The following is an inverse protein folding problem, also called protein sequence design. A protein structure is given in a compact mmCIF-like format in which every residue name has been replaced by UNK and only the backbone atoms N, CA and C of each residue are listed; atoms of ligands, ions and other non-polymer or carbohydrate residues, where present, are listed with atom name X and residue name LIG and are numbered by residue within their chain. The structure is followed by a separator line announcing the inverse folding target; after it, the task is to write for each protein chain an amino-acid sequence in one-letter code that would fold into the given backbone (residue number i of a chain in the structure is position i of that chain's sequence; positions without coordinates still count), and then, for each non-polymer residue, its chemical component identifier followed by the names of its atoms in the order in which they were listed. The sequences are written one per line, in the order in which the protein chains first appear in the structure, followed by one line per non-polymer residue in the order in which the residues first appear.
data_IF_181455214849
#
_entry.id   IF_181455214849
#
_cell.length_a   1.000
_cell.length_b   1.000
_cell.length_c   1.000
_cell.angle_alpha   90.00
_cell.angle_beta   90.00
_cell.angle_gamma   90.00
#
_symmetry.space_group_name_H-M   'P 1'
#
loop_
_entity.id
_entity.type
_entity.pdbx_description
1 polymer ?
#
# COMPACT_ATOMS: atom_id res chain seq x y z
N UNK A 1 -52.98 10.03 -34.44
CA UNK A 1 -51.82 11.05 -33.88
C UNK A 1 -50.36 10.61 -34.11
N UNK A 2 -50.07 10.91 -35.34
CA UNK A 2 -48.78 10.84 -35.79
C UNK A 2 -47.73 11.24 -34.69
N UNK A 3 -46.94 10.93 -33.77
CA UNK A 3 -45.33 11.07 -33.59
C UNK A 3 -44.53 12.12 -34.42
N UNK A 4 -44.59 13.03 -34.42
CA UNK A 4 -43.61 14.14 -35.11
C UNK A 4 -42.17 13.97 -33.91
N UNK A 5 -41.44 13.49 -34.73
CA UNK A 5 -40.26 13.01 -34.95
C UNK A 5 -39.53 14.18 -33.99
N UNK A 6 -38.67 14.24 -32.84
CA UNK A 6 -37.95 15.37 -32.25
C UNK A 6 -36.57 15.32 -33.15
N UNK A 7 -36.48 15.77 -34.80
CA UNK A 7 -35.25 15.87 -35.20
C UNK A 7 -34.76 17.38 -35.01
N UNK A 8 -35.67 18.16 -34.69
CA UNK A 8 -35.32 19.61 -34.93
C UNK A 8 -34.15 19.83 -34.10
N UNK A 9 -34.13 19.26 -32.45
CA UNK A 9 -33.17 19.05 -31.25
C UNK A 9 -31.52 18.30 -31.79
N UNK A 10 -32.11 17.46 -32.51
CA UNK A 10 -30.44 17.02 -32.73
C UNK A 10 -30.26 17.42 -33.61
N UNK A 11 -30.63 17.83 -34.58
CA UNK A 11 -29.93 18.91 -35.72
C UNK A 11 -29.66 20.22 -35.20
N UNK A 12 -29.93 20.80 -34.51
CA UNK A 12 -29.66 22.15 -33.91
C UNK A 12 -28.37 21.68 -32.73
N UNK A 13 -28.05 20.72 -32.68
CA UNK A 13 -27.44 20.13 -31.34
C UNK A 13 -26.24 20.10 -32.26
N UNK A 14 -26.09 19.60 -33.06
CA UNK A 14 -25.05 19.91 -33.99
C UNK A 14 -24.52 20.82 -34.57
N UNK A 15 -25.76 21.52 -35.16
CA UNK A 15 -25.33 22.60 -35.49
C UNK A 15 -24.43 23.63 -34.62
N UNK A 16 -25.23 23.88 -33.73
CA UNK A 16 -24.37 24.96 -32.77
C UNK A 16 -23.07 24.25 -32.19
N UNK A 17 -22.41 23.02 -32.22
CA UNK A 17 -21.55 22.70 -31.64
C UNK A 17 -20.39 23.25 -32.66
N UNK A 18 -20.37 23.42 -34.22
CA UNK A 18 -19.19 23.46 -35.00
C UNK A 18 -19.13 24.94 -35.21
N UNK A 19 -19.21 26.02 -34.33
CA UNK A 19 -19.24 27.23 -34.26
C UNK A 19 -18.13 27.55 -33.72
N UNK A 20 -16.88 26.76 -33.47
CA UNK A 20 -15.54 27.71 -33.23
C UNK A 20 -14.26 26.47 -34.04
N UNK A 21 -13.83 27.35 -35.02
CA UNK A 21 -12.79 28.06 -35.90
C UNK A 21 -12.11 26.53 -36.01
N UNK A 22 -12.11 25.61 -36.43
CA UNK A 22 -10.99 24.90 -37.44
C UNK A 22 -11.38 24.54 -38.64
N UNK A 23 -10.66 24.31 -39.36
CA UNK A 23 -10.32 24.47 -40.89
C UNK A 23 -10.89 22.90 -41.20
N UNK A 24 -12.02 22.69 -42.39
CA UNK A 24 -12.65 21.79 -42.81
C UNK A 24 -12.14 20.08 -43.12
N UNK A 25 -10.70 20.79 -43.28
CA UNK A 25 -9.70 19.61 -44.21
C UNK A 25 -8.85 18.40 -43.11
N UNK A 26 -8.70 18.81 -41.86
CA UNK A 26 -7.71 18.54 -40.87
C UNK A 26 -8.63 17.93 -39.31
N UNK A 27 -9.73 17.57 -39.72
CA UNK A 27 -10.69 17.56 -38.67
C UNK A 27 -10.84 15.42 -38.47
N UNK A 28 -9.84 15.40 -37.90
CA UNK A 28 -9.99 14.23 -37.15
C UNK A 28 -11.28 14.19 -35.05
N UNK A 29 -12.35 13.63 -36.16
CA UNK A 29 -13.29 13.78 -35.41
C UNK A 29 -12.98 12.78 -33.83
N UNK A 30 -12.47 13.18 -32.98
CA UNK A 30 -12.07 12.90 -31.63
C UNK A 30 -13.22 13.03 -30.68
N UNK A 31 -13.88 11.81 -30.26
CA UNK A 31 -14.45 11.91 -28.67
C UNK A 31 -13.63 13.42 -27.85
N UNK A 32 -14.50 14.39 -27.64
CA UNK A 32 -13.59 14.70 -26.39
C UNK A 32 -13.52 13.90 -25.04
N UNK A 33 -12.56 13.76 -24.18
CA UNK A 33 -12.82 13.06 -22.41
C UNK A 33 -13.81 13.14 -22.19
N UNK A 34 -14.42 12.29 -21.96
CA UNK A 34 -16.14 11.84 -21.18
C UNK A 34 -15.16 12.10 -20.24
N UNK A 35 -16.12 12.55 -19.27
CA UNK A 35 -16.89 12.55 -17.82
C UNK A 35 -17.18 10.72 -17.49
N UNK A 36 -16.01 9.99 -17.15
CA UNK A 36 -16.53 8.55 -16.72
C UNK A 36 -17.15 8.59 -14.83
N UNK A 37 -17.25 7.49 -14.78
CA UNK A 37 -18.30 7.55 -13.66
C UNK A 37 -16.81 8.13 -12.56
N UNK A 38 -17.42 8.93 -11.63
CA UNK A 38 -16.50 9.24 -10.44
C UNK A 38 -15.86 8.16 -9.96
N UNK A 39 -15.03 7.77 -9.92
CA UNK A 39 -14.48 6.84 -8.78
C UNK A 39 -14.15 7.24 -7.39
N UNK A 40 -13.76 8.32 -7.41
CA UNK A 40 -13.19 8.99 -6.12
C UNK A 40 -13.89 9.09 -4.87
N UNK A 41 -14.95 9.31 -4.65
CA UNK A 41 -15.73 9.12 -3.57
C UNK A 41 -15.93 8.22 -2.66
N UNK A 42 -16.60 7.15 -3.36
CA UNK A 42 -16.30 5.93 -3.20
C UNK A 42 -15.30 4.93 -2.25
N UNK A 43 -14.48 5.44 -3.27
CA UNK A 43 -12.51 4.83 -3.20
C UNK A 43 -12.07 4.93 -1.86
N UNK A 44 -12.21 6.44 -1.55
CA UNK A 44 -11.42 6.64 -0.05
C UNK A 44 -12.01 6.64 1.03
N UNK A 45 -13.17 6.64 0.86
CA UNK A 45 -13.89 5.91 2.61
C UNK A 45 -13.64 4.42 2.62
N UNK A 46 -14.08 3.89 0.87
CA UNK A 46 -13.66 2.05 1.41
C UNK A 46 -11.91 1.62 1.60
N UNK A 47 -11.17 2.75 1.23
CA UNK A 47 -9.87 2.05 1.59
C UNK A 47 -9.28 2.23 2.59
N UNK A 48 -9.97 3.35 3.56
CA UNK A 48 -9.63 3.48 4.78
C UNK A 48 -10.63 2.80 5.48
N UNK A 49 -11.14 2.01 5.25
CA UNK A 49 -12.32 1.01 5.95
C UNK A 49 -11.16 -0.34 5.94
N UNK A 50 -11.20 -0.62 4.52
CA UNK A 50 -9.90 -2.05 4.06
C UNK A 50 -8.65 -1.53 5.11
N UNK A 51 -8.26 -0.57 4.70
CA UNK A 51 -6.87 -0.80 5.57
C UNK A 51 -7.05 -0.73 7.31
N UNK A 52 -7.78 -0.54 7.76
CA UNK A 52 -8.20 -0.47 9.33
C UNK A 52 -8.31 -1.97 9.51
N UNK A 53 -9.44 -2.29 8.92
CA UNK A 53 -9.69 -3.76 9.49
C UNK A 53 -8.21 -4.93 8.69
N UNK A 54 -7.26 -4.89 8.17
CA UNK A 54 -6.26 -5.27 7.90
C UNK A 54 -4.86 -4.91 9.03
N UNK A 55 -4.83 -3.74 9.44
CA UNK A 55 -4.05 -3.21 10.26
C UNK A 55 -4.32 -4.05 11.35
N UNK A 56 -6.01 -4.54 11.70
CA UNK A 56 -6.43 -4.98 13.28
C UNK A 56 -5.95 -6.42 12.89
N UNK A 57 -6.18 -6.98 12.16
CA UNK A 57 -6.29 -8.19 11.84
C UNK A 57 -5.40 -8.57 10.42
N UNK A 58 -4.25 -8.86 10.27
CA UNK A 58 -3.09 -9.25 9.46
C UNK A 58 -3.64 -10.77 8.76
N UNK A 59 -4.44 -11.25 9.33
CA UNK A 59 -4.58 -12.71 8.70
C UNK A 59 -6.19 -13.05 8.11
N UNK A 60 -6.64 -11.69 8.04
CA UNK A 60 -8.10 -11.63 7.27
C UNK A 60 -8.32 -12.12 5.90
N UNK A 61 -9.32 -13.02 5.71
CA UNK A 61 -9.77 -12.92 3.85
C UNK A 61 -10.45 -11.92 3.64
N UNK A 62 -9.84 -12.08 1.97
CA UNK A 62 -10.44 -10.51 1.15
C UNK A 62 -12.29 -11.23 1.26
N UNK A 63 -12.79 -12.38 1.33
CA UNK A 63 -14.85 -12.34 1.42
C UNK A 63 -15.00 -11.82 2.93
N UNK A 64 -14.07 -11.97 3.85
CA UNK A 64 -14.32 -11.32 4.97
C UNK A 64 -14.61 -9.81 4.89
N UNK A 65 -13.46 -9.28 4.58
CA UNK A 65 -13.55 -7.98 3.98
C UNK A 65 -14.61 -7.27 2.92
N UNK A 66 -14.27 -8.26 2.00
CA UNK A 66 -15.71 -7.86 1.41
C UNK A 66 -17.10 -7.39 1.68
N UNK A 67 -17.55 -8.67 2.82
CA UNK A 67 -18.74 -8.68 3.36
C UNK A 67 -18.53 -7.47 4.45
N UNK A 68 -17.69 -7.02 5.04
CA UNK A 68 -17.81 -6.38 5.80
C UNK A 68 -17.79 -4.77 5.78
N UNK A 69 -17.15 -4.74 4.23
CA UNK A 69 -17.51 -3.07 3.36
C UNK A 69 -18.31 -3.62 2.79
N UNK A 70 -18.88 -3.87 2.44
CA UNK A 70 -20.02 -4.43 1.26
C UNK A 70 -19.92 -4.28 0.18
N UNK A 71 -18.48 -4.54 -0.83
CA UNK A 71 -18.24 -4.23 -1.82
C UNK A 71 -17.90 -5.67 -2.66
N UNK A 72 -17.86 -6.05 -3.60
CA UNK A 72 -16.90 -6.80 -4.11
C UNK A 72 -15.61 -7.28 -3.85
N UNK A 73 -15.32 -8.62 -4.54
CA UNK A 73 -14.14 -9.37 -3.80
C UNK A 73 -12.72 -8.90 -4.78
N UNK A 74 -12.95 -8.51 -5.96
CA UNK A 74 -12.38 -7.76 -6.91
C UNK A 74 -11.85 -6.90 -6.71
N UNK A 75 -12.64 -5.82 -5.96
CA UNK A 75 -12.50 -4.49 -6.09
C UNK A 75 -11.75 -4.26 -4.58
N UNK A 76 -12.08 -5.68 -3.69
CA UNK A 76 -11.40 -5.54 -2.47
C UNK A 76 -9.85 -5.88 -2.67
N UNK A 77 -9.86 -6.57 -3.75
CA UNK A 77 -8.46 -7.34 -4.22
C UNK A 77 -7.69 -6.32 -4.81
N UNK A 78 -8.22 -5.33 -5.97
CA UNK A 78 -7.74 -4.06 -6.49
C UNK A 78 -7.30 -3.23 -4.97
N UNK A 79 -8.09 -2.89 -4.43
CA UNK A 79 -7.82 -2.14 -3.18
C UNK A 79 -6.42 -2.31 -2.31
N UNK A 80 -6.57 -3.24 -1.91
CA UNK A 80 -5.47 -4.15 -1.09
C UNK A 80 -3.66 -4.37 -2.18
N UNK A 81 -4.50 -4.79 -3.82
CA UNK A 81 -2.52 -4.59 -4.04
C UNK A 81 -2.73 -3.65 -4.62
N UNK A 82 -2.76 -2.52 -5.74
CA UNK A 82 -2.73 -1.39 -6.18
C UNK A 82 -3.14 -0.19 -4.92
N UNK A 83 -3.99 0.27 -4.56
CA UNK A 83 -4.06 0.99 -3.83
C UNK A 83 -3.38 1.44 -2.86
N UNK A 84 -3.16 0.36 -2.03
CA UNK A 84 -2.49 0.20 -0.50
C UNK A 84 -1.42 -0.91 -0.47
N UNK A 85 -0.97 -1.21 -1.82
CA UNK A 85 0.08 -1.42 -2.07
C UNK A 85 0.74 -3.25 -1.12
N UNK A 86 -0.30 -3.63 -0.93
CA UNK A 86 -0.44 -4.81 -0.01
C UNK A 86 -0.14 -5.93 -0.32
N UNK A 87 0.85 -7.01 -0.02
CA UNK A 87 1.19 -8.27 -0.44
C UNK A 87 0.71 -9.77 0.35
N UNK A 88 -0.01 -10.56 0.06
CA UNK A 88 -0.13 -11.52 0.59
C UNK A 88 1.09 -12.15 0.90
N UNK A 89 1.66 -12.14 2.12
CA UNK A 89 2.61 -13.24 2.77
C UNK A 89 2.54 -14.31 3.70
N UNK A 90 3.11 -15.63 3.56
CA UNK A 90 2.85 -17.06 4.99
C UNK A 90 3.57 -16.58 5.91
N UNK A 91 3.02 -17.15 7.02
CA UNK A 91 3.56 -17.43 8.05
C UNK A 91 4.75 -17.84 8.00
N UNK A 92 5.65 -17.62 8.80
CA UNK A 92 6.81 -18.29 9.12
C UNK A 92 6.34 -19.26 9.97
N UNK A 93 7.10 -20.19 10.04
CA UNK A 93 6.88 -21.43 10.72
C UNK A 93 7.38 -21.24 12.65
N UNK A 94 7.00 -21.50 13.86
CA UNK A 94 7.98 -21.11 14.89
C UNK A 94 8.24 -22.48 15.78
N UNK A 95 9.19 -22.94 16.20
CA UNK A 95 9.18 -24.23 17.04
C UNK A 95 8.50 -24.25 17.75
N UNK A 96 7.89 -23.43 18.72
CA UNK A 96 7.61 -23.26 19.98
C UNK A 96 7.37 -22.30 20.67
N UNK A 97 5.80 -22.50 21.20
CA UNK A 97 5.28 -20.81 21.93
C UNK A 97 6.30 -20.68 23.05
N UNK A 98 6.23 -19.53 23.29
CA UNK A 98 7.25 -18.98 24.82
C UNK A 98 6.48 -18.63 25.13
N UNK A 99 6.93 -19.05 26.54
CA UNK A 99 6.02 -18.34 27.78
C UNK A 99 6.65 -17.05 28.15
N UNK A 100 5.92 -16.16 28.61
CA UNK A 100 6.44 -14.78 29.42
C UNK A 100 8.06 -14.71 29.75
N UNK A 101 8.35 -15.63 31.07
CA UNK A 101 9.32 -15.70 31.80
C UNK A 101 10.50 -16.28 30.73
N UNK A 102 10.41 -17.37 29.69
CA UNK A 102 11.07 -18.00 28.43
C UNK A 102 11.41 -16.55 27.75
N UNK A 103 10.62 -15.85 27.55
CA UNK A 103 11.29 -14.49 26.47
C UNK A 103 11.72 -13.94 27.36
N UNK A 104 11.99 -13.31 28.91
CA UNK A 104 12.49 -12.45 29.44
C UNK A 104 14.27 -13.13 29.36
N UNK A 105 14.12 -14.51 30.17
CA UNK A 105 15.41 -15.23 30.01
C UNK A 105 16.21 -15.57 28.90
N UNK A 106 15.87 -15.31 27.51
CA UNK A 106 16.12 -15.34 26.06
C UNK A 106 16.93 -14.15 25.90
N UNK A 107 15.89 -12.74 26.39
CA UNK A 107 16.91 -11.76 26.31
C UNK A 107 17.91 -11.19 26.98
N UNK A 108 17.47 -11.55 28.39
CA UNK A 108 19.00 -11.07 28.99
C UNK A 108 20.02 -11.86 28.51
N UNK A 109 19.97 -13.57 28.34
CA UNK A 109 21.33 -13.81 28.52
C UNK A 109 21.93 -13.40 26.69
N UNK A 110 20.95 -13.14 25.79
CA UNK A 110 21.15 -12.52 24.80
C UNK A 110 21.89 -11.54 24.98
N UNK A 111 21.54 -10.31 25.58
CA UNK A 111 22.02 -9.49 26.33
C UNK A 111 23.75 -9.43 26.85
N UNK A 112 23.64 -10.50 27.63
CA UNK A 112 25.01 -10.70 28.55
C UNK A 112 26.01 -11.40 27.42
N UNK A 113 25.63 -12.29 26.74
CA UNK A 113 26.44 -12.88 25.47
C UNK A 113 26.73 -11.61 24.19
N UNK A 114 25.99 -10.44 24.40
CA UNK A 114 26.60 -9.54 23.18
C UNK A 114 27.41 -8.40 24.02
N UNK A 115 27.49 -8.23 25.55
CA UNK A 115 28.41 -7.57 26.46
C UNK A 115 29.49 -7.90 26.53
N UNK A 116 29.87 -9.01 26.71
CA UNK A 116 30.89 -10.30 26.91
C UNK A 116 31.52 -10.07 25.49
N UNK A 117 31.02 -10.18 24.31
CA UNK A 117 31.65 -10.01 23.35
C UNK A 117 32.54 -8.50 23.21
N UNK A 118 31.64 -7.78 23.53
CA UNK A 118 32.04 -6.34 23.18
C UNK A 118 33.63 -6.41 24.23
N UNK A 119 32.86 -6.76 25.61
CA UNK A 119 34.20 -6.22 26.55
C UNK A 119 35.18 -6.87 25.75
N UNK A 120 35.32 -8.46 25.60
CA UNK A 120 36.49 -9.22 24.99
C UNK A 120 37.32 -8.47 23.57
N UNK A 121 36.13 -8.07 23.10
CA UNK A 121 37.06 -7.10 21.40
C UNK A 121 37.68 -6.14 21.91
N UNK A 122 37.13 -5.57 22.68
CA UNK A 122 37.57 -3.78 23.47
C UNK A 122 39.14 -4.50 24.18
N UNK A 123 39.36 -5.20 24.89
CA UNK A 123 40.88 -6.19 25.89
C UNK A 123 41.58 -6.52 24.56
N UNK A 124 41.22 -7.08 23.96
CA UNK A 124 42.42 -6.99 22.48
C UNK A 124 42.27 -6.37 21.43
N UNK A 125 41.45 -4.95 21.62
CA UNK A 125 41.63 -3.89 21.07
C UNK A 125 43.11 -3.03 21.60
N UNK A 126 42.92 -2.88 22.70
CA UNK A 126 43.42 -2.21 23.53
C UNK A 126 44.65 -3.05 23.66
N UNK A 127 44.90 -4.00 23.73
CA UNK A 127 46.07 -5.14 24.21
C UNK A 127 47.04 -4.51 22.78
N UNK A 128 46.06 -4.62 21.24
CA UNK A 128 47.57 -4.25 20.26
C UNK A 128 47.66 -3.01 20.11
N UNK A 129 46.98 -1.87 20.76
CA UNK A 129 47.34 -0.67 20.59
C UNK A 129 47.99 0.23 21.69
N UNK A 130 48.53 -0.21 23.26
CA UNK A 130 48.85 0.06 24.32
C UNK A 130 50.69 0.70 23.58
N UNK A 131 51.13 1.99 23.35
CA UNK A 131 52.77 1.72 23.16
C UNK A 131 53.42 1.22 24.79
N UNK A 132 54.22 0.90 24.66
CA UNK A 132 55.03 0.68 25.86
C UNK A 132 55.94 1.84 26.13
N UNK A 133 55.46 2.19 27.20
CA UNK A 133 56.39 3.01 28.10
C UNK A 133 57.48 2.45 28.51
N UNK A 134 58.54 3.77 28.25
CA UNK A 134 60.20 3.43 28.17
C UNK A 134 60.20 3.23 29.48
N UNK A 135 61.14 2.00 29.92
CA UNK A 135 61.14 1.80 31.25
C UNK A 135 62.57 2.86 31.92
N UNK A 136 62.56 3.89 32.01
CA UNK A 136 63.52 4.40 32.90
C UNK A 136 64.41 4.00 33.45
N UNK A 137 65.82 4.57 32.47
CA UNK A 137 67.38 4.06 33.55
C UNK A 137 67.79 5.98 33.39
#
# INVERSE_FOLDING_TARGET
MTFSSNSALLSSFWQLRDVKGEDPRETILRDRKRSGRPLSASVTAHREKVDCIIRANRRVKQKEIANAVGISKERVHHIVTIVLGYRKVSARWVPRQLTVEMKAQRKDMCTQLLELQLSSFLHEYLQQNIPQLPQHV
#
